data_IF_485997876441
#
_entry.id   IF_485997876441
#
_cell.length_a   1.000
_cell.length_b   1.000
_cell.length_c   1.000
_cell.angle_alpha   90.00
_cell.angle_beta   90.00
_cell.angle_gamma   90.00
#
_symmetry.space_group_name_H-M   'P 1'
#
loop_
_entity.id
_entity.type
_entity.pdbx_description
1 polymer ?
#
# COMPACT_ATOMS: atom_id res chain seq x y z
N UNK A 1 -7.17 -4.95 4.60
CA UNK A 1 -6.76 -3.41 4.06
C UNK A 1 -6.24 -3.91 3.00
N UNK A 2 -6.92 -2.17 2.51
CA UNK A 2 -6.96 -2.36 0.49
C UNK A 2 -5.15 -1.33 0.58
N UNK A 3 -5.01 -1.93 -0.62
CA UNK A 3 -3.38 -1.46 -1.40
C UNK A 3 -3.76 0.14 -0.66
N UNK A 4 -4.70 0.67 -1.63
CA UNK A 4 -4.17 2.37 -1.71
C UNK A 4 -4.70 2.75 -0.04
N UNK A 5 -5.40 2.12 0.95
CA UNK A 5 -4.90 2.85 2.04
C UNK A 5 -3.73 2.35 2.41
N UNK A 6 -2.90 1.41 2.64
CA UNK A 6 -1.87 1.12 3.20
C UNK A 6 -0.97 1.95 2.54
N UNK A 7 -0.71 2.09 1.28
CA UNK A 7 -0.01 3.20 0.84
C UNK A 7 -0.15 4.50 1.40
N UNK A 8 -1.25 4.97 1.17
CA UNK A 8 -1.37 6.07 2.01
C UNK A 8 -1.20 6.59 3.18
N UNK A 9 -1.33 5.50 4.28
CA UNK A 9 -1.06 5.23 6.02
C UNK A 9 0.04 5.45 5.83
N UNK A 10 1.33 4.76 4.92
CA UNK A 10 2.46 4.50 5.26
C UNK A 10 3.08 5.71 4.82
N UNK A 11 2.74 6.30 3.54
CA UNK A 11 3.55 7.48 2.90
C UNK A 11 2.97 8.74 3.12
N UNK A 12 1.70 9.27 3.52
CA UNK A 12 0.98 10.02 4.14
C UNK A 12 0.80 10.93 2.93
N UNK A 13 0.78 10.04 1.47
CA UNK A 13 -0.42 10.41 0.61
C UNK A 13 -1.62 9.85 0.89
N UNK A 14 -2.60 11.05 -0.21
CA UNK A 14 -3.98 10.88 -0.09
C UNK A 14 -4.21 9.68 -0.71
N UNK A 15 -5.78 9.33 -0.67
CA UNK A 15 -5.76 8.11 -1.37
C UNK A 15 -6.02 8.03 -2.88
N UNK A 16 -6.25 9.21 -3.14
CA UNK A 16 -6.13 9.55 -4.44
C UNK A 16 -4.78 9.56 -5.43
N UNK A 17 -3.80 9.91 -4.41
CA UNK A 17 -2.43 10.09 -4.85
C UNK A 17 -1.73 8.49 -4.53
N UNK A 18 -2.22 7.87 -3.57
CA UNK A 18 -2.03 6.40 -3.70
C UNK A 18 -2.44 5.54 -4.85
N UNK A 19 -4.09 5.53 -5.13
CA UNK A 19 -4.56 5.38 -6.16
C UNK A 19 -3.34 5.25 -7.52
N UNK A 20 -2.90 6.36 -7.84
CA UNK A 20 -2.89 7.06 -9.10
C UNK A 20 -1.62 6.44 -8.94
N UNK A 21 -0.55 6.54 -7.72
CA UNK A 21 1.02 5.89 -8.19
C UNK A 21 0.85 4.04 -8.07
N UNK A 22 -0.36 3.33 -7.62
CA UNK A 22 -0.20 2.43 -7.97
C UNK A 22 -0.93 1.50 -9.68
N UNK A 23 -2.05 2.67 -9.99
CA UNK A 23 -2.05 2.73 -11.55
C UNK A 23 -0.47 2.67 -12.09
N UNK A 24 0.09 3.65 -12.09
CA UNK A 24 1.68 3.63 -12.84
C UNK A 24 2.79 2.75 -12.30
N UNK A 25 2.30 1.54 -11.68
CA UNK A 25 2.94 0.87 -11.18
C UNK A 25 4.17 1.01 -10.71
N UNK A 26 3.72 1.44 -9.60
CA UNK A 26 4.69 2.15 -8.75
C UNK A 26 4.76 0.98 -7.36
N UNK A 27 3.49 -0.31 -7.20
CA UNK A 27 3.80 -0.40 -5.98
C UNK A 27 3.25 -2.10 -6.49
N UNK A 28 4.58 -3.06 -5.40
CA UNK A 28 4.41 -4.53 -6.04
C UNK A 28 3.80 -4.85 -4.51
N UNK A 29 3.49 -6.22 -4.58
CA UNK A 29 3.38 -6.93 -3.75
C UNK A 29 3.43 -8.55 -4.20
N UNK A 30 5.15 -8.89 -3.41
CA UNK A 30 5.43 -9.76 -3.32
C UNK A 30 6.31 -10.16 -4.88
N UNK A 31 6.96 -9.36 -4.57
CA UNK A 31 7.39 -8.82 -6.55
C UNK A 31 6.56 -8.82 -7.81
N UNK A 32 5.45 -8.43 -7.29
CA UNK A 32 4.18 -8.45 -8.52
C UNK A 32 3.69 -7.35 -8.65
N UNK A 33 4.17 -6.92 -9.74
CA UNK A 33 3.55 -5.07 -10.10
C UNK A 33 1.82 -5.17 -9.79
N UNK A 34 1.34 -4.81 -8.76
CA UNK A 34 -0.51 -4.69 -9.16
C UNK A 34 -0.80 -3.30 -9.25
N UNK A 35 -1.97 -3.11 -9.75
CA UNK A 35 -2.09 -1.58 -10.50
C UNK A 35 -3.56 -1.63 -10.09
N UNK A 36 -4.33 -2.14 -9.20
CA UNK A 36 -5.60 -2.03 -8.73
C UNK A 36 -5.61 -1.85 -6.99
N UNK A 37 -5.69 -0.90 -6.85
CA UNK A 37 -5.77 -0.19 -5.35
C UNK A 37 -6.66 -0.82 -4.55
N UNK A 38 -7.91 -1.50 -5.05
CA UNK A 38 -8.66 -2.26 -4.29
C UNK A 38 -8.54 -3.61 -3.72
N UNK A 39 -7.15 -4.08 -4.54
CA UNK A 39 -6.27 -5.47 -3.39
C UNK A 39 -6.35 -5.23 -2.46
N UNK A 40 -6.61 -6.40 -1.99
CA UNK A 40 -6.28 -6.60 -0.26
C UNK A 40 -5.14 -7.14 -0.24
N UNK A 41 -4.38 -6.85 0.97
CA UNK A 41 -3.16 -7.04 1.07
C UNK A 41 -3.63 -7.04 3.13
N UNK A 42 -2.30 -8.01 3.59
CA UNK A 42 -2.20 -8.91 5.02
C UNK A 42 -1.09 -8.36 5.36
N UNK A 43 -0.67 -8.38 6.52
CA UNK A 43 0.67 -8.67 7.26
C UNK A 43 1.39 -9.37 6.66
N UNK A 44 1.22 -10.55 6.07
CA UNK A 44 2.05 -11.15 5.41
C UNK A 44 2.50 -11.26 4.12
N UNK A 45 1.87 -10.50 3.32
CA UNK A 45 2.10 -9.87 1.61
C UNK A 45 3.35 -8.67 2.06
N UNK A 46 4.50 -8.59 1.24
CA UNK A 46 5.59 -7.78 0.88
C UNK A 46 5.22 -6.80 0.26
N UNK A 47 4.51 -5.13 0.63
CA UNK A 47 4.67 -4.76 -0.39
C UNK A 47 5.76 -3.14 -0.40
N UNK A 48 5.86 -3.32 -1.48
CA UNK A 48 6.91 -1.97 -2.05
C UNK A 48 6.43 -1.29 -2.63
N UNK A 49 6.58 0.05 -2.72
CA UNK A 49 6.51 1.28 -3.25
C UNK A 49 7.66 1.85 -3.66
N UNK A 50 7.76 2.35 -4.92
CA UNK A 50 9.23 2.69 -5.75
C UNK A 50 10.36 1.72 -5.09
N UNK A 51 10.16 0.78 -5.35
CA UNK A 51 11.37 -0.42 -5.28
C UNK A 51 11.94 0.03 -3.26
N UNK A 52 10.81 0.54 -2.27
CA UNK A 52 11.28 0.27 -1.23
C UNK A 52 10.52 -0.59 -0.62
N UNK A 53 10.49 -1.15 0.43
CA UNK A 53 9.83 -2.34 1.19
C UNK A 53 9.37 -1.42 2.20
N UNK A 54 8.02 -1.72 2.39
CA UNK A 54 7.42 -0.50 3.24
C UNK A 54 6.76 -1.60 4.83
N UNK A 55 6.86 -1.08 5.87
CA UNK A 55 6.08 -1.64 6.87
C UNK A 55 4.88 -1.88 7.17
N UNK A 56 4.68 -3.04 7.89
CA UNK A 56 2.95 -3.51 7.85
C UNK A 56 2.38 -2.10 8.94
N UNK A 57 1.52 -1.36 8.36
CA UNK A 57 0.81 -1.06 9.17
C UNK A 57 -0.23 -1.40 9.23
N UNK A 58 -0.96 -1.09 11.54
CA UNK A 58 -2.14 -2.01 11.62
C UNK A 58 -3.09 -0.84 11.54
N UNK A 59 -4.03 -1.05 11.07
CA UNK A 59 -5.13 -0.55 10.64
C UNK A 59 -6.44 -0.28 12.09
N UNK A 60 -6.73 1.12 12.35
CA UNK A 60 -7.25 0.87 13.90
C UNK A 60 -6.57 0.92 14.99
N UNK A 61 -5.52 0.85 15.02
CA UNK A 61 -4.44 0.61 16.12
C UNK A 61 -4.21 2.01 16.97
N UNK A 62 -5.13 2.11 17.37
CA UNK A 62 -4.50 3.37 18.81
C UNK A 62 -5.18 3.63 19.64
N UNK A 63 -4.47 4.03 20.14
CA UNK A 63 -4.45 3.89 21.59
C UNK A 63 -4.18 4.52 22.22
N UNK A 64 -4.56 5.16 22.91
CA UNK A 64 -4.40 6.07 23.01
C UNK A 64 -4.06 6.04 24.15
#
# INVERSE_FOLDING_TARGET
>A
MRLDKFIAENTGLTRSQATKAIRQSAVKINDEIVKNGATKVSQEDEIYFEDELLPWVEEGQYFM
#
